data_IF_199754962699
#
_entry.id   IF_199754962699
#
_cell.length_a   1.000
_cell.length_b   1.000
_cell.length_c   1.000
_cell.angle_alpha   90.00
_cell.angle_beta   90.00
_cell.angle_gamma   90.00
#
_symmetry.space_group_name_H-M   'P 1'
#
loop_
_entity.id
_entity.type
_entity.pdbx_description
1 polymer ?
#
# COMPACT_ATOMS: atom_id res chain seq x y z
N UNK A 1 1.59 -18.77 16.36
CA UNK A 1 2.11 -17.93 15.48
C UNK A 1 2.97 -18.58 14.64
N UNK A 2 2.09 -17.54 13.14
CA UNK A 2 2.05 -18.14 12.08
C UNK A 2 2.72 -16.76 11.01
N UNK A 3 3.51 -16.63 10.80
CA UNK A 3 3.96 -15.36 9.91
C UNK A 3 2.92 -14.97 8.96
N UNK A 4 2.36 -15.92 8.24
CA UNK A 4 1.62 -15.53 7.20
C UNK A 4 -0.01 -14.68 7.70
N UNK A 5 0.00 -15.40 8.90
CA UNK A 5 -1.47 -14.57 9.18
C UNK A 5 -1.22 -13.34 10.42
N UNK A 6 -0.40 -13.53 10.13
CA UNK A 6 0.24 -11.68 11.40
C UNK A 6 0.54 -11.13 10.13
N UNK A 7 1.10 -11.49 8.96
CA UNK A 7 1.32 -10.55 7.14
C UNK A 7 -0.02 -10.22 6.77
N UNK A 8 -0.80 -11.31 6.92
CA UNK A 8 -2.56 -10.56 6.21
C UNK A 8 -3.17 -9.77 7.18
N UNK A 9 -3.06 -10.10 8.28
CA UNK A 9 -3.78 -8.63 9.47
C UNK A 9 -2.83 -7.43 9.40
N UNK A 10 -1.67 -7.60 9.07
CA UNK A 10 -1.36 -6.62 9.48
C UNK A 10 -1.63 -5.09 7.54
N UNK A 11 -1.73 -6.24 6.27
CA UNK A 11 -2.52 -5.79 5.63
C UNK A 11 -3.79 -5.29 5.50
N UNK A 12 -4.38 -5.73 5.85
CA UNK A 12 -6.23 -6.22 6.18
C UNK A 12 -6.18 -4.37 6.75
N UNK A 13 -4.88 -4.16 8.35
CA UNK A 13 -5.62 -3.59 8.81
C UNK A 13 -4.74 -2.03 7.91
N UNK A 14 -3.94 -2.34 6.86
CA UNK A 14 -2.77 -1.20 6.47
C UNK A 14 -4.29 -0.63 5.57
N UNK A 15 -5.29 -1.51 4.62
CA UNK A 15 -6.23 -1.30 3.68
C UNK A 15 -7.46 -0.95 4.30
N UNK A 16 -7.81 -0.84 5.40
CA UNK A 16 -8.33 -0.25 6.24
C UNK A 16 -8.23 0.99 7.10
N UNK A 17 -7.26 1.73 6.99
CA UNK A 17 -6.49 2.62 7.30
C UNK A 17 -6.60 3.65 6.27
N UNK A 18 -6.62 2.89 5.16
CA UNK A 18 -6.60 4.12 3.96
C UNK A 18 -8.11 4.18 3.46
N UNK A 19 -8.91 2.97 3.99
CA UNK A 19 -10.40 3.37 3.56
C UNK A 19 -10.78 4.18 4.24
N UNK A 20 -10.32 4.43 5.74
CA UNK A 20 -10.83 5.28 6.54
C UNK A 20 -10.68 6.99 6.40
N UNK A 21 -9.25 7.10 5.68
CA UNK A 21 -8.82 8.35 5.56
C UNK A 21 -7.98 8.51 4.78
N UNK A 22 -8.39 8.11 3.44
CA UNK A 22 -7.33 7.84 2.25
C UNK A 22 -6.39 9.23 1.66
N UNK A 23 -6.49 10.12 2.34
CA UNK A 23 -5.65 11.49 1.90
C UNK A 23 -5.00 11.67 3.20
N UNK A 24 -4.57 11.12 4.23
CA UNK A 24 -3.52 10.99 5.46
C UNK A 24 -2.32 10.51 5.13
N UNK A 25 -2.07 9.45 4.34
CA UNK A 25 -0.51 9.43 3.75
C UNK A 25 -0.02 10.91 2.37
N UNK A 26 0.93 11.42 2.43
CA UNK A 26 1.86 12.03 1.54
C UNK A 26 1.80 11.01 0.07
N UNK A 27 1.59 12.28 -0.71
CA UNK A 27 1.77 11.99 -2.28
C UNK A 27 3.69 11.43 -2.47
N UNK A 28 3.62 10.29 -2.98
CA UNK A 28 5.11 10.23 -3.23
C UNK A 28 5.86 9.90 -5.02
N UNK A 29 4.76 9.89 -5.82
CA UNK A 29 4.87 10.01 -7.34
C UNK A 29 3.55 10.43 -8.17
N UNK A 30 3.44 11.27 -8.28
CA UNK A 30 2.58 12.14 -9.01
C UNK A 30 0.93 11.85 -7.76
N UNK A 31 0.08 11.06 -8.26
CA UNK A 31 -1.38 11.42 -7.33
C UNK A 31 -1.20 9.78 -6.33
N UNK A 32 -0.16 9.15 -6.32
CA UNK A 32 -0.35 7.53 -5.84
C UNK A 32 0.27 8.46 -4.37
N UNK A 33 -0.12 7.51 -3.44
CA UNK A 33 -0.11 7.65 -1.99
C UNK A 33 0.58 6.04 -1.85
N UNK A 34 1.59 6.35 -0.56
CA UNK A 34 2.00 4.81 0.01
C UNK A 34 1.54 4.99 2.24
N UNK A 35 1.42 3.76 2.20
CA UNK A 35 1.54 3.13 3.50
C UNK A 35 2.57 2.15 3.77
N UNK A 36 3.35 2.45 4.27
CA UNK A 36 4.20 1.25 4.88
C UNK A 36 3.95 0.22 6.09
N UNK A 37 3.54 -1.43 6.02
CA UNK A 37 3.02 -1.88 6.61
C UNK A 37 3.75 -2.09 7.67
N UNK A 38 3.45 -1.58 9.08
CA UNK A 38 4.17 -2.16 10.06
C UNK A 38 4.56 -3.58 10.12
N UNK A 39 5.61 -3.63 10.97
CA UNK A 39 6.35 -5.07 11.15
C UNK A 39 6.82 -5.85 9.70
N UNK A 40 6.76 -5.12 8.55
CA UNK A 40 6.60 -5.90 7.52
C UNK A 40 7.83 -5.08 6.55
N UNK A 41 8.71 -5.13 5.61
CA UNK A 41 9.13 -4.16 4.72
C UNK A 41 8.49 -4.11 3.35
N UNK A 42 6.98 -4.21 3.41
CA UNK A 42 5.86 -4.00 2.46
C UNK A 42 5.83 -2.56 2.50
N UNK A 43 5.24 -2.44 1.18
CA UNK A 43 4.21 -1.04 1.17
C UNK A 43 2.48 -1.26 0.18
N UNK A 44 1.90 -0.55 1.08
CA UNK A 44 0.68 -0.81 -0.01
C UNK A 44 0.47 0.70 -0.56
N UNK A 45 0.87 0.58 -2.13
CA UNK A 45 0.69 1.86 -2.77
C UNK A 45 -0.86 2.01 -3.36
N UNK A 46 -1.13 3.52 -3.36
CA UNK A 46 -2.68 3.57 -4.01
C UNK A 46 -2.61 4.82 -4.64
N UNK A 47 -4.05 5.32 -5.03
CA UNK A 47 -4.50 6.38 -5.64
C UNK A 47 -5.80 6.49 -5.32
N UNK A 48 -6.07 8.19 -5.36
CA UNK A 48 -7.86 8.21 -5.21
C UNK A 48 -8.30 8.21 -6.83
N UNK A 49 -9.18 7.87 -7.23
CA UNK A 49 -10.16 8.05 -8.97
C UNK A 49 -11.41 8.55 -8.28
N UNK A 50 -11.31 10.15 -7.61
CA UNK A 50 -12.52 10.79 -7.60
C UNK A 50 -12.90 10.41 -6.20
N UNK A 51 -13.71 9.63 -5.59
CA UNK A 51 -14.12 9.14 -4.32
C UNK A 51 -13.44 7.71 -3.87
N UNK A 52 -13.05 7.13 -4.93
CA UNK A 52 -12.94 5.82 -4.57
C UNK A 52 -11.40 5.66 -4.28
N UNK A 53 -11.15 4.82 -3.72
CA UNK A 53 -9.33 3.81 -3.38
C UNK A 53 -9.31 2.64 -4.57
N UNK A 54 -7.76 3.02 -5.26
CA UNK A 54 -7.80 2.04 -5.99
C UNK A 54 -6.43 1.86 -5.48
N UNK A 55 -6.19 0.22 -4.78
CA UNK A 55 -4.60 -0.69 -4.23
C UNK A 55 -3.69 -0.80 -5.29
N UNK A 56 -2.94 -0.19 -6.60
CA UNK A 56 -1.98 -0.31 -7.35
C UNK A 56 -1.36 -1.81 -6.98
N UNK A 57 -0.87 -1.59 -5.71
CA UNK A 57 0.34 -2.44 -5.09
C UNK A 57 0.70 -3.04 -3.92
N UNK A 58 0.77 -3.98 -3.43
CA UNK A 58 1.30 -4.28 -2.10
C UNK A 58 3.10 -5.09 -2.59
N UNK A 59 3.94 -3.69 -2.67
CA UNK A 59 5.25 -3.89 -2.43
C UNK A 59 6.32 -4.33 -1.65
N UNK A 60 7.12 -4.87 -1.88
CA UNK A 60 8.42 -5.48 -1.00
C UNK A 60 9.56 -4.46 -1.10
N UNK A 61 9.67 -3.57 0.01
CA UNK A 61 10.70 -2.04 0.11
C UNK A 61 11.92 -2.89 -0.32
N UNK A 62 12.88 -3.98 0.00
CA UNK A 62 13.99 -4.46 0.00
C UNK A 62 14.05 -4.75 -1.73
N UNK A 63 13.10 -4.91 -2.56
CA UNK A 63 13.17 -4.75 -4.04
C UNK A 63 13.66 -3.51 -4.83
N UNK A 64 13.86 -3.68 -6.11
CA UNK A 64 14.16 -2.89 -6.89
C UNK A 64 12.81 -1.64 -6.72
N UNK A 65 13.54 0.09 -6.71
CA UNK A 65 12.41 0.72 -6.33
C UNK A 65 11.50 0.63 -7.43
N UNK A 66 9.71 1.10 -7.40
CA UNK A 66 9.13 1.01 -8.63
C UNK A 66 8.81 -0.30 -9.21
N UNK A 67 9.28 -1.61 -9.12
CA UNK A 67 9.19 -2.26 -9.58
C UNK A 67 7.67 -2.82 -10.14
N UNK A 68 6.87 -2.28 -9.32
CA UNK A 68 5.38 -2.81 -9.62
C UNK A 68 5.17 -1.91 -10.55
N UNK A 69 5.49 -0.69 -11.04
CA UNK A 69 5.02 0.11 -11.74
C UNK A 69 4.53 -0.56 -13.08
N UNK A 70 5.25 -1.40 -13.34
CA UNK A 70 4.76 -2.59 -14.96
C UNK A 70 3.34 -3.23 -14.57
N UNK A 71 2.90 -3.04 -13.66
CA UNK A 71 1.72 -3.81 -13.19
C UNK A 71 0.30 -2.97 -13.22
N UNK A 72 0.82 -1.82 -13.60
CA UNK A 72 -0.49 -0.52 -13.34
C UNK A 72 -0.48 0.07 -15.15
N UNK A 73 -1.38 -1.18 -15.95
CA UNK A 73 -1.79 -1.02 -16.97
C UNK A 73 -3.30 0.07 -17.24
#
# INVERSE_FOLDING_TARGET
MALGSDFEREIERGIRLISQNPLRWPRFDRDRRRLVVRKFPYSIVYEMIGAEVVILAIAHGRRRPFYWRERVS
#
